data_IF_228284402954
#
_entry.id   IF_228284402954
#
_cell.length_a   1.000
_cell.length_b   1.000
_cell.length_c   1.000
_cell.angle_alpha   90.00
_cell.angle_beta   90.00
_cell.angle_gamma   90.00
#
_symmetry.space_group_name_H-M   'P 1'
#
loop_
_entity.id
_entity.type
_entity.pdbx_description
1 polymer ?
#
# COMPACT_ATOMS: atom_id res chain seq x y z
N UNK A 1 -5.89 -12.01 -19.53
CA UNK A 1 -5.20 -10.00 -18.68
C UNK A 1 -5.06 -10.55 -17.62
N UNK A 2 -3.59 -10.46 -17.20
CA UNK A 2 -3.08 -11.11 -15.38
C UNK A 2 -3.49 -10.00 -14.27
N UNK A 3 -4.22 -10.10 -13.62
CA UNK A 3 -4.42 -9.25 -12.18
C UNK A 3 -3.86 -9.04 -12.20
N UNK A 4 -3.20 -7.83 -11.39
CA UNK A 4 -2.28 -6.97 -10.95
C UNK A 4 -2.97 -5.82 -9.95
N UNK A 5 -1.77 -5.33 -9.09
CA UNK A 5 -2.29 -4.47 -7.83
C UNK A 5 -1.64 -3.45 -8.04
N UNK A 6 -1.43 -1.96 -7.92
CA UNK A 6 -0.36 -1.16 -7.63
C UNK A 6 -0.80 -0.72 -5.99
N UNK A 7 0.69 -0.65 -5.47
CA UNK A 7 0.19 -0.89 -3.67
C UNK A 7 1.48 0.01 -3.49
N UNK A 8 1.05 1.90 -2.81
CA UNK A 8 1.90 2.45 -1.91
C UNK A 8 1.78 1.72 -0.75
N UNK A 9 3.17 0.40 0.13
CA UNK A 9 2.84 0.42 1.45
C UNK A 9 3.77 1.28 2.31
N UNK A 10 3.66 1.45 3.64
CA UNK A 10 3.78 1.98 4.64
C UNK A 10 4.63 1.49 4.90
N UNK A 11 5.75 1.86 6.02
CA UNK A 11 6.78 0.44 7.16
C UNK A 11 5.93 0.49 8.23
N UNK A 12 6.27 -0.89 9.17
CA UNK A 12 5.63 -1.47 9.83
C UNK A 12 6.41 -1.18 10.65
N UNK A 13 5.69 -0.01 11.79
CA UNK A 13 6.35 0.29 13.07
C UNK A 13 5.83 0.57 13.58
N UNK A 14 6.40 0.65 15.46
CA UNK A 14 5.82 1.09 16.54
C UNK A 14 5.04 2.22 16.76
N UNK A 15 3.43 2.00 17.14
CA UNK A 15 2.66 3.34 16.89
C UNK A 15 2.06 3.52 18.49
N UNK A 16 2.65 3.95 19.56
CA UNK A 16 1.92 4.16 20.78
C UNK A 16 0.38 4.64 20.65
N UNK A 17 0.01 5.82 19.61
CA UNK A 17 -1.15 6.37 19.48
C UNK A 17 -2.13 5.58 19.56
N UNK A 18 -1.84 4.42 18.37
CA UNK A 18 -2.86 3.86 18.00
C UNK A 18 -3.31 2.51 19.07
N UNK A 19 -1.76 1.86 19.88
CA UNK A 19 -1.72 1.01 20.51
C UNK A 19 -2.58 1.49 21.74
N UNK A 20 -2.78 2.76 21.98
CA UNK A 20 -3.45 3.79 23.57
C UNK A 20 -4.83 3.44 23.00
N UNK A 21 -5.02 3.55 21.75
CA UNK A 21 -7.02 3.56 21.42
C UNK A 21 -7.34 2.67 21.02
N UNK A 22 -6.57 1.48 21.08
CA UNK A 22 -7.04 -0.01 21.30
C UNK A 22 -7.04 -0.67 22.04
N UNK A 23 -6.61 0.30 23.47
CA UNK A 23 -6.88 -0.58 24.57
C UNK A 23 -5.15 -1.93 24.64
N UNK A 24 -4.04 -1.10 23.63
CA UNK A 24 -2.98 -2.13 23.98
C UNK A 24 -1.79 -1.11 24.81
N UNK A 25 -0.69 -1.89 25.16
CA UNK A 25 0.98 -0.85 25.67
C UNK A 25 1.31 -1.19 24.72
N UNK A 26 1.30 -2.18 23.46
CA UNK A 26 2.44 -1.99 22.64
C UNK A 26 1.46 -2.88 21.05
N UNK A 27 2.08 -2.35 19.92
CA UNK A 27 1.60 -2.76 18.82
C UNK A 27 2.03 -2.22 17.80
N UNK A 28 2.23 -2.36 16.45
CA UNK A 28 2.49 -2.14 15.18
C UNK A 28 1.62 -1.68 14.17
N UNK A 29 1.97 -0.84 13.99
CA UNK A 29 0.50 -0.45 12.56
C UNK A 29 1.07 -0.61 11.28
N UNK A 30 0.52 -0.66 10.04
CA UNK A 30 0.66 -0.80 8.68
C UNK A 30 0.01 -0.73 8.04
N UNK A 31 -0.49 0.30 7.15
CA UNK A 31 -1.24 0.43 6.05
C UNK A 31 -0.50 0.49 4.05
N UNK A 32 -1.65 0.18 3.87
CA UNK A 32 -1.61 -0.29 2.14
C UNK A 32 -2.41 0.70 1.78
N UNK A 33 -1.62 1.73 0.46
CA UNK A 33 -2.81 2.21 -0.54
C UNK A 33 -2.85 1.37 -2.19
N UNK A 34 -4.08 1.36 -2.39
CA UNK A 34 -4.11 0.26 -3.46
C UNK A 34 -5.36 0.43 -4.62
N UNK A 35 -4.65 -0.03 -5.29
CA UNK A 35 -5.57 -0.28 -6.60
C UNK A 35 -5.44 -1.92 -7.33
N UNK A 36 -6.59 -2.36 -6.99
CA UNK A 36 -6.64 -3.73 -7.28
C UNK A 36 -6.90 -3.46 -9.07
N UNK A 37 -6.87 -4.70 -9.93
CA UNK A 37 -7.50 -4.89 -10.94
C UNK A 37 -8.71 -5.84 -11.10
N UNK A 38 -9.31 -6.62 -9.88
CA UNK A 38 -10.04 -7.24 -9.25
C UNK A 38 -10.60 -7.82 -8.11
N UNK A 39 -11.36 -6.86 -7.27
CA UNK A 39 -11.30 -6.83 -5.53
C UNK A 39 -11.48 -7.59 -4.87
N UNK A 40 -12.23 -8.74 -5.29
CA UNK A 40 -12.70 -9.53 -4.98
C UNK A 40 -11.10 -10.93 -4.77
N UNK A 41 -11.10 -10.68 -5.79
CA UNK A 41 -9.74 -11.72 -6.34
C UNK A 41 -10.09 -12.76 -7.18
N UNK A 42 -11.35 -12.80 -7.70
CA UNK A 42 -12.20 -13.89 -8.19
C UNK A 42 -12.25 -13.77 -9.54
N UNK A 43 -11.59 -14.07 -10.14
CA UNK A 43 -11.27 -13.32 -11.96
C UNK A 43 -12.33 -14.75 -12.73
N UNK A 44 -13.64 -15.56 -11.43
CA UNK A 44 -14.38 -16.20 -12.37
C UNK A 44 -15.87 -15.37 -12.40
N UNK A 45 -15.64 -14.34 -12.09
CA UNK A 45 -17.33 -13.87 -11.33
C UNK A 45 -16.93 -12.26 -12.99
N UNK A 46 -15.54 -12.43 -13.08
CA UNK A 46 -15.56 -10.70 -13.89
C UNK A 46 -14.13 -10.39 -13.17
N UNK A 47 -14.08 -8.92 -13.48
CA UNK A 47 -13.15 -8.15 -12.81
C UNK A 47 -13.53 -6.81 -11.76
N UNK A 48 -13.36 -6.57 -10.76
CA UNK A 48 -13.57 -5.83 -10.10
C UNK A 48 -12.68 -4.51 -9.77
N UNK A 49 -12.56 -3.77 -10.89
CA UNK A 49 -11.08 -2.95 -10.11
C UNK A 49 -11.64 -1.77 -9.53
N UNK A 50 -10.79 -2.01 -8.58
CA UNK A 50 -11.33 -0.76 -7.16
C UNK A 50 -9.79 -0.21 -6.60
N UNK A 51 -10.28 0.70 -5.80
CA UNK A 51 -9.06 1.67 -5.44
C UNK A 51 -9.63 1.86 -3.32
N UNK A 52 -8.84 1.47 -2.73
CA UNK A 52 -9.27 1.20 -1.24
C UNK A 52 -7.66 1.73 -0.48
N UNK A 53 -7.83 1.74 0.92
CA UNK A 53 -6.94 1.46 1.96
C UNK A 53 -7.49 0.05 2.60
N UNK A 54 -5.93 -0.18 3.29
CA UNK A 54 -5.96 -1.71 3.76
C UNK A 54 -4.95 -1.53 5.10
N UNK A 55 -5.90 -1.75 6.20
CA UNK A 55 -5.33 -1.30 7.45
C UNK A 55 -4.82 -2.43 8.17
N UNK A 56 -3.55 -2.37 8.81
CA UNK A 56 -2.93 -3.72 9.45
C UNK A 56 -2.69 -3.04 10.72
N UNK A 57 -3.00 -3.67 12.08
CA UNK A 57 -2.73 -3.29 13.07
C UNK A 57 -1.88 -5.22 13.77
N UNK A 58 -0.77 -4.98 14.22
CA UNK A 58 -0.18 -6.01 14.88
C UNK A 58 -0.26 -5.84 16.56
N UNK A 59 -0.80 -6.68 17.21
CA UNK A 59 -0.33 -6.66 18.84
C UNK A 59 0.62 -6.88 19.15
N UNK A 60 0.94 -6.38 20.37
CA UNK A 60 2.69 -6.69 20.89
C UNK A 60 2.95 -7.62 21.86
N UNK A 61 1.63 -8.54 21.97
CA UNK A 61 1.79 -9.72 22.54
C UNK A 61 0.64 -10.85 22.59
N UNK A 62 0.96 -11.82 21.97
CA UNK A 62 -0.25 -13.09 22.09
C UNK A 62 -1.35 -12.92 23.75
N UNK A 63 -0.56 -12.80 24.52
CA UNK A 63 -1.46 -12.33 25.96
C UNK A 63 -2.64 -11.12 25.50
N UNK A 64 -1.99 -10.20 25.43
CA UNK A 64 -3.00 -9.01 25.13
C UNK A 64 -3.80 -9.12 23.83
N UNK A 65 -3.47 -9.58 22.61
CA UNK A 65 -4.15 -9.98 21.60
C UNK A 65 -5.35 -10.74 22.37
N UNK A 66 -4.94 -12.31 22.76
CA UNK A 66 -6.22 -13.14 23.34
C UNK A 66 -7.32 -11.97 24.31
N UNK A 67 -6.64 -11.45 25.50
CA UNK A 67 -7.00 -10.20 25.98
C UNK A 67 -8.12 -9.46 26.06
N UNK A 68 -7.90 -8.31 24.89
CA UNK A 68 -8.56 -7.13 24.54
C UNK A 68 -9.22 -7.52 22.94
N UNK A 69 -8.42 -8.10 22.14
CA UNK A 69 -9.28 -8.72 20.80
C UNK A 69 -9.38 -7.38 19.68
N UNK A 70 -9.79 -8.08 18.36
CA UNK A 70 -9.97 -7.10 17.47
C UNK A 70 -10.61 -5.79 17.71
N UNK A 71 -10.42 -4.85 17.32
CA UNK A 71 -11.42 -3.65 17.53
C UNK A 71 -12.31 -3.91 16.57
N UNK A 72 -13.67 -2.84 17.42
CA UNK A 72 -14.99 -3.49 16.59
C UNK A 72 -14.53 -3.21 14.93
N UNK A 73 -15.74 -3.78 14.03
CA UNK A 73 -15.30 -3.80 12.60
C UNK A 73 -14.04 -4.43 11.66
N UNK A 74 -12.91 -4.70 12.67
CA UNK A 74 -12.04 -5.40 11.72
C UNK A 74 -12.00 -6.86 12.03
N UNK A 75 -11.25 -7.62 11.00
CA UNK A 75 -11.11 -8.96 10.96
C UNK A 75 -9.89 -9.35 11.83
N UNK A 76 -10.28 -10.57 12.08
CA UNK A 76 -8.85 -11.20 13.08
C UNK A 76 -8.30 -11.65 12.84
N UNK A 77 -6.76 -11.85 12.34
CA UNK A 77 -5.62 -12.90 11.75
C UNK A 77 -5.26 -13.16 13.47
N UNK A 78 -5.29 -14.62 13.77
CA UNK A 78 -4.92 -15.05 15.10
C UNK A 78 -3.19 -15.14 14.68
N UNK A 79 -3.22 -16.12 13.80
CA UNK A 79 -1.74 -17.02 13.70
C UNK A 79 -0.66 -15.46 13.79
N UNK A 80 -0.87 -13.84 13.43
CA UNK A 80 -0.15 -13.04 13.38
C UNK A 80 -0.32 -11.92 14.65
N UNK A 81 -1.41 -12.26 15.88
CA UNK A 81 -1.40 -11.26 16.63
C UNK A 81 -2.16 -10.29 15.85
N UNK A 82 -2.97 -10.12 14.81
CA UNK A 82 -3.10 -9.01 14.21
C UNK A 82 -4.70 -8.74 14.06
N UNK A 83 -4.97 -7.74 13.33
CA UNK A 83 -6.54 -7.33 12.95
C UNK A 83 -5.87 -6.77 11.87
N UNK A 84 -7.08 -6.80 10.97
CA UNK A 84 -6.68 -5.94 9.69
C UNK A 84 -7.83 -5.52 9.20
N UNK A 85 -8.26 -4.54 8.22
CA UNK A 85 -9.98 -4.20 8.06
C UNK A 85 -9.12 -3.45 6.05
N UNK A 86 -10.46 -3.09 5.66
CA UNK A 86 -10.69 -2.23 4.57
C UNK A 86 -11.51 -0.98 4.60
N UNK A 87 -10.72 0.10 4.11
CA UNK A 87 -11.60 0.76 3.92
C UNK A 87 -13.11 0.87 3.19
N UNK A 88 -13.91 1.74 2.94
CA UNK A 88 -14.34 1.92 1.41
C UNK A 88 -14.00 1.93 0.81
N UNK A 89 -14.45 1.25 -0.57
CA UNK A 89 -13.58 1.01 -2.36
C UNK A 89 -14.79 2.16 -2.96
N UNK A 90 -13.44 2.49 -4.00
CA UNK A 90 -13.97 3.14 -5.24
C UNK A 90 -13.72 2.32 -6.68
N UNK A 91 -14.91 2.49 -7.11
CA UNK A 91 -15.19 1.49 -8.38
C UNK A 91 -13.94 2.57 -9.26
N UNK A 92 -13.45 1.84 -10.30
CA UNK A 92 -12.19 2.18 -10.93
C UNK A 92 -11.99 1.75 -12.54
N UNK A 93 -11.45 2.08 -13.27
CA UNK A 93 -11.35 1.78 -14.76
C UNK A 93 -10.33 0.36 -14.73
N UNK A 94 -10.55 -0.67 -15.47
CA UNK A 94 -9.82 -1.61 -15.35
C UNK A 94 -8.47 -1.02 -16.67
N UNK A 95 -7.12 -1.08 -16.23
CA UNK A 95 -6.11 -1.12 -16.58
C UNK A 95 -5.64 -2.19 -17.03
N UNK A 96 -5.10 -2.51 -18.63
CA UNK A 96 -4.05 -3.39 -18.97
C UNK A 96 -3.18 -3.27 -18.10
N UNK A 97 -1.90 -4.21 -17.81
CA UNK A 97 -0.89 -4.41 -17.72
C UNK A 97 0.33 -3.86 -18.36
N UNK A 98 0.26 -3.74 -19.95
CA UNK A 98 0.26 -3.11 -20.83
C UNK A 98 0.26 -1.73 -20.85
N UNK A 99 -0.21 -1.00 -20.38
CA UNK A 99 -0.95 0.44 -20.56
C UNK A 99 -0.69 1.30 -19.38
N UNK A 100 -0.07 0.20 -17.72
CA UNK A 100 0.56 0.74 -17.08
C UNK A 100 1.03 2.10 -17.11
N UNK A 101 1.71 2.47 -18.32
CA UNK A 101 2.27 3.57 -18.59
C UNK A 101 1.17 5.21 -18.34
N UNK A 102 0.31 4.38 -18.65
CA UNK A 102 -1.08 5.49 -18.37
C UNK A 102 -1.73 5.57 -16.91
N UNK A 103 -1.20 5.40 -15.88
CA UNK A 103 -1.84 5.01 -14.38
C UNK A 103 -0.73 5.91 -13.30
N UNK A 104 -1.61 6.48 -11.94
CA UNK A 104 -0.47 6.89 -11.10
C UNK A 104 -1.47 6.77 -10.12
N UNK A 105 -1.07 6.50 -8.90
CA UNK A 105 -1.56 5.85 -7.57
C UNK A 105 -1.23 6.96 -6.49
N UNK A 106 -2.03 7.45 -5.59
CA UNK A 106 -1.45 8.32 -4.66
C UNK A 106 -1.63 8.68 -3.28
N UNK A 107 -1.01 7.84 -2.50
CA UNK A 107 -1.28 7.80 -0.92
C UNK A 107 -1.20 9.07 -0.24
N UNK A 108 -1.88 9.68 0.71
CA UNK A 108 -1.72 10.60 1.44
C UNK A 108 -2.14 10.39 3.16
N UNK A 109 -1.47 10.64 4.20
CA UNK A 109 -1.70 10.68 5.15
C UNK A 109 -1.36 12.09 6.11
N UNK A 110 -2.70 12.53 6.52
CA UNK A 110 -2.85 13.66 7.16
C UNK A 110 -3.74 13.68 8.36
N UNK A 111 -2.21 14.55 9.39
CA UNK A 111 -2.77 14.79 10.93
C UNK A 111 -3.87 15.32 11.16
N UNK A 112 -4.91 14.60 12.09
CA UNK A 112 -6.52 15.20 12.17
C UNK A 112 -7.06 15.13 11.07
N UNK A 113 -6.76 15.02 9.79
CA UNK A 113 -7.68 15.10 8.79
C UNK A 113 -7.92 13.52 8.21
N UNK A 114 -7.80 13.25 7.11
CA UNK A 114 -7.79 12.01 6.40
C UNK A 114 -6.54 11.32 5.84
N UNK A 115 -6.84 10.41 5.61
CA UNK A 115 -6.07 9.06 4.82
C UNK A 115 -6.66 8.34 3.78
N UNK A 116 -6.47 9.40 2.64
CA UNK A 116 -6.40 8.96 0.84
C UNK A 116 -5.86 8.44 0.00
N UNK A 117 -6.37 7.11 -0.96
CA UNK A 117 -6.12 7.25 -1.86
C UNK A 117 -6.66 7.69 -3.29
N UNK A 118 -5.80 7.53 -4.16
CA UNK A 118 -6.52 8.06 -5.18
C UNK A 118 -5.46 7.88 -6.40
N UNK A 119 -6.36 7.12 -7.23
CA UNK A 119 -5.88 5.77 -8.06
C UNK A 119 -6.57 6.98 -9.56
N UNK A 120 -5.63 7.62 -11.09
CA UNK A 120 -5.92 8.28 -11.59
C UNK A 120 -5.45 7.47 -12.95
N UNK A 121 -6.28 7.38 -14.33
CA UNK A 121 -5.96 7.17 -15.22
C UNK A 121 -6.32 8.04 -16.36
N UNK A 122 -5.88 8.00 -17.28
CA UNK A 122 -6.24 9.77 -18.41
C UNK A 122 -6.65 10.73 -17.96
N UNK A 123 -6.11 11.27 -16.70
CA UNK A 123 -6.13 12.82 -16.20
C UNK A 123 -7.51 12.73 -15.40
N UNK A 124 -8.38 11.43 -15.41
CA UNK A 124 -9.65 11.02 -14.09
C UNK A 124 -8.88 10.06 -12.92
N UNK A 125 -9.52 10.85 -11.85
CA UNK A 125 -8.90 10.41 -10.50
C UNK A 125 -10.14 9.59 -10.09
N UNK A 126 -10.27 8.75 -9.32
CA UNK A 126 -11.07 7.63 -8.71
C UNK A 126 -10.28 7.57 -7.13
N UNK A 127 -10.68 8.18 -6.03
CA UNK A 127 -10.50 8.44 -4.54
C UNK A 127 -10.99 7.73 -3.36
N UNK A 128 -10.75 7.35 -2.80
CA UNK A 128 -11.41 7.23 -1.19
C UNK A 128 -10.82 7.47 -0.18
N UNK A 129 -11.83 8.35 0.80
CA UNK A 129 -10.77 7.78 2.24
C UNK A 129 -11.36 7.61 3.12
N UNK A 130 -10.80 7.96 4.43
CA UNK A 130 -10.51 7.28 5.97
C UNK A 130 -10.49 7.94 6.69
N UNK A 131 -10.94 8.28 7.43
CA UNK A 131 -10.53 9.25 9.34
C UNK A 131 -8.90 8.71 9.41
N UNK A 132 -8.04 9.89 9.98
CA UNK A 132 -6.61 9.39 10.21
C UNK A 132 -6.55 8.91 11.43
N UNK A 133 -7.56 8.97 12.07
CA UNK A 133 -7.49 7.86 13.28
C UNK A 133 -7.96 6.63 13.34
N UNK A 134 -8.13 6.13 12.30
CA UNK A 134 -8.14 4.64 11.71
C UNK A 134 -6.78 4.08 12.48
N UNK A 135 -5.78 4.70 11.58
CA UNK A 135 -4.28 4.03 12.01
C UNK A 135 -3.25 5.16 12.72
N UNK A 136 -3.46 6.26 12.70
CA UNK A 136 -3.12 7.83 13.04
C UNK A 136 -1.34 7.45 12.51
N UNK A 137 -1.45 6.97 10.96
CA UNK A 137 -0.41 6.34 10.20
C UNK A 137 0.65 7.38 9.87
N UNK A 138 0.13 8.65 9.73
CA UNK A 138 0.60 9.70 9.65
C UNK A 138 2.03 9.76 10.91
N UNK A 139 1.89 9.39 11.80
CA UNK A 139 2.60 9.87 12.97
C UNK A 139 3.60 8.80 12.98
N UNK A 140 3.97 7.48 11.93
CA UNK A 140 4.84 6.30 12.32
C UNK A 140 5.31 6.30 10.63
N UNK A 141 4.80 7.00 9.47
CA UNK A 141 4.99 6.60 8.27
C UNK A 141 6.46 7.77 8.01
N UNK A 142 7.32 6.83 7.74
CA UNK A 142 8.80 7.22 7.04
C UNK A 142 9.47 6.48 6.32
N UNK A 143 8.95 5.31 6.05
CA UNK A 143 8.72 4.20 4.52
C UNK A 143 7.61 4.34 3.99
N UNK A 144 8.29 4.24 2.30
CA UNK A 144 7.73 3.41 1.40
C UNK A 144 7.81 2.70 0.20
N UNK A 145 6.99 1.45 0.39
CA UNK A 145 7.35 0.65 -0.53
C UNK A 145 6.38 0.71 -1.85
N UNK A 146 6.76 1.22 -3.19
CA UNK A 146 5.69 1.28 -4.43
C UNK A 146 6.49 0.34 -5.01
N UNK A 147 4.98 -0.32 -5.80
CA UNK A 147 5.08 -1.23 -7.06
C UNK A 147 4.14 -1.77 -7.65
N UNK A 148 4.06 -2.54 -8.87
CA UNK A 148 3.35 -3.53 -9.54
C UNK A 148 3.23 -4.64 -9.17
N UNK A 149 2.49 -5.23 -8.13
CA UNK A 149 2.72 -6.99 -7.53
C UNK A 149 1.41 -7.47 -8.48
N UNK A 150 1.34 -8.66 -7.47
CA UNK A 150 0.29 -9.70 -8.00
C UNK A 150 -1.10 -9.28 -7.53
N UNK A 151 -2.39 -9.37 -7.85
CA UNK A 151 -3.08 -9.14 -7.04
C UNK A 151 -3.60 -10.00 -5.86
N UNK A 152 -3.93 -9.78 -4.66
CA UNK A 152 -3.83 -10.21 -3.30
C UNK A 152 -2.44 -11.50 -2.86
N UNK A 153 -3.42 -12.12 -1.94
CA UNK A 153 -2.30 -13.17 -1.11
C UNK A 153 -3.03 -14.88 -2.63
N UNK A 154 -3.95 -14.94 -3.13
CA UNK A 154 -3.85 -16.32 -4.31
C UNK A 154 -3.23 -16.11 -4.94
N UNK A 155 -3.00 -15.09 -5.80
CA UNK A 155 -1.84 -14.64 -7.17
C UNK A 155 -0.89 -13.59 -6.91
N UNK A 156 -0.10 -14.07 -5.91
CA UNK A 156 0.92 -12.59 -4.96
C UNK A 156 1.95 -12.23 -6.59
N UNK A 157 2.09 -13.11 -7.52
CA UNK A 157 3.15 -12.81 -8.28
C UNK A 157 1.96 -11.85 -10.23
N UNK A 158 2.00 -11.08 -10.18
CA UNK A 158 2.32 -10.29 -11.46
C UNK A 158 3.15 -11.20 -12.52
N UNK A 159 3.06 -11.67 -13.54
CA UNK A 159 4.19 -11.88 -14.42
C UNK A 159 4.23 -11.17 -15.71
N UNK A 160 5.39 -10.37 -16.01
CA UNK A 160 5.89 -9.56 -17.14
C UNK A 160 6.26 -10.63 -18.16
N UNK A 161 6.23 -10.13 -19.78
CA UNK A 161 7.08 -10.78 -20.87
C UNK A 161 7.84 -10.73 -20.59
N UNK A 162 8.80 -11.27 -21.66
CA UNK A 162 10.66 -11.24 -21.66
C UNK A 162 10.64 -9.83 -22.18
N UNK A 163 11.50 -9.16 -21.86
CA UNK A 163 11.92 -7.86 -22.78
C UNK A 163 11.18 -6.55 -22.32
N UNK A 164 10.05 -7.04 -21.27
CA UNK A 164 9.39 -6.10 -20.57
C UNK A 164 10.29 -4.85 -19.73
N UNK A 165 9.95 -3.82 -19.75
CA UNK A 165 10.83 -2.62 -18.71
C UNK A 165 9.69 -1.69 -17.97
N UNK A 166 10.05 -1.71 -16.78
CA UNK A 166 9.28 -0.92 -16.12
C UNK A 166 10.40 0.22 -15.66
N UNK A 167 9.56 1.72 -15.64
CA UNK A 167 10.47 2.44 -14.88
C UNK A 167 9.31 3.30 -13.84
N UNK A 168 9.85 3.03 -12.56
CA UNK A 168 9.01 2.97 -11.54
C UNK A 168 9.51 4.69 -10.65
N UNK A 169 8.55 5.48 -11.01
CA UNK A 169 8.63 7.12 -10.32
C UNK A 169 7.86 7.22 -9.15
N UNK A 170 8.75 7.26 -7.99
CA UNK A 170 7.95 7.81 -6.38
C UNK A 170 8.24 8.91 -6.36
N UNK A 171 7.28 9.48 -6.06
CA UNK A 171 7.67 10.98 -5.86
C UNK A 171 6.98 11.40 -4.14
N UNK A 172 8.03 11.76 -3.42
CA UNK A 172 7.28 12.44 -2.09
C UNK A 172 7.25 13.81 -1.62
N UNK A 173 6.46 13.87 -0.91
CA UNK A 173 6.22 15.14 -0.63
C UNK A 173 5.58 15.03 1.15
N UNK A 174 6.78 15.29 2.04
CA UNK A 174 6.88 15.05 3.59
C UNK A 174 7.20 16.61 3.98
N UNK A 175 7.47 17.64 2.97
CA UNK A 175 6.91 18.97 3.62
C UNK A 175 8.87 19.41 3.64
N UNK A 176 9.44 18.58 2.93
CA UNK A 176 10.98 18.97 2.55
C UNK A 176 11.26 19.08 1.21
N UNK A 177 12.51 19.51 1.10
CA UNK A 177 13.17 19.42 0.30
C UNK A 177 14.73 18.55 -0.09
N UNK A 178 14.88 17.67 0.83
CA UNK A 178 15.42 16.57 1.20
C UNK A 178 15.40 15.06 -0.16
N UNK A 179 16.46 14.63 -0.79
CA UNK A 179 16.13 13.58 -1.27
C UNK A 179 16.33 12.45 -0.33
N UNK A 180 14.96 11.57 -0.75
CA UNK A 180 14.48 10.41 -0.16
C UNK A 180 16.10 9.40 -0.70
N UNK A 181 15.93 8.55 0.54
CA UNK A 181 17.19 7.15 0.46
C UNK A 181 16.56 6.52 0.06
N UNK A 182 16.97 5.58 -1.40
CA UNK A 182 16.95 4.11 -1.37
C UNK A 182 17.33 3.28 -0.62
N UNK A 183 15.89 2.62 -0.57
CA UNK A 183 16.65 1.04 0.80
C UNK A 183 16.46 -0.22 -0.05
N UNK A 184 17.61 -0.84 -0.58
CA UNK A 184 17.48 -2.17 -1.04
C UNK A 184 16.75 -3.58 -0.01
N UNK A 185 16.14 -4.01 -0.31
CA UNK A 185 15.30 -5.02 0.41
C UNK A 185 14.62 -5.20 1.60
N UNK A 186 14.13 -3.86 1.70
CA UNK A 186 13.43 -2.88 2.83
C UNK A 186 11.82 -3.16 2.33
N UNK A 187 11.02 -3.79 1.30
CA UNK A 187 9.93 -3.65 1.20
C UNK A 187 8.97 -4.74 2.01
N UNK A 188 7.88 -4.25 2.50
CA UNK A 188 7.09 -5.06 3.23
C UNK A 188 6.35 -5.99 3.17
N UNK A 189 5.72 -5.88 1.53
CA UNK A 189 4.07 -7.13 1.37
C UNK A 189 4.88 -8.16 0.99
N UNK A 190 3.98 -9.01 0.71
CA UNK A 190 4.48 -10.46 0.24
C UNK A 190 4.33 -10.48 -1.48
N UNK A 191 3.54 -9.96 -1.52
CA UNK A 191 3.15 -10.00 -3.42
C UNK A 191 4.46 -8.68 -4.37
N UNK A 192 4.80 -9.62 -5.25
CA UNK A 192 5.79 -9.67 -5.68
C UNK A 192 5.34 -9.54 -7.59
N UNK A 193 6.73 -8.98 -8.05
CA UNK A 193 6.51 -9.45 -9.56
C UNK A 193 7.32 -10.36 -10.73
N UNK A 194 7.89 -10.27 -11.52
CA UNK A 194 8.82 -11.04 -12.29
C UNK A 194 9.83 -10.77 -12.74
N UNK A 195 9.74 -9.36 -12.72
CA UNK A 195 10.74 -8.42 -13.04
C UNK A 195 12.19 -8.09 -11.68
N UNK A 196 13.37 -8.30 -12.52
CA UNK A 196 14.39 -7.71 -11.98
C UNK A 196 14.78 -5.89 -11.57
N UNK A 197 14.95 -6.06 -10.25
CA UNK A 197 15.76 -4.74 -10.13
C UNK A 197 16.87 -4.16 -10.27
N UNK A 198 16.69 -2.82 -10.99
CA UNK A 198 18.02 -2.43 -11.10
C UNK A 198 18.31 -1.33 -10.55
N UNK A 199 19.35 -0.37 -10.86
CA UNK A 199 19.68 0.89 -9.84
C UNK A 199 18.21 1.99 -9.33
N UNK A 200 19.08 2.30 -8.14
CA UNK A 200 17.91 3.40 -7.92
C UNK A 200 18.47 4.72 -7.64
N UNK A 201 17.86 5.41 -8.25
CA UNK A 201 18.44 7.12 -8.33
C UNK A 201 17.37 7.99 -6.94
N UNK A 202 17.94 8.90 -6.23
CA UNK A 202 16.95 9.61 -5.60
C UNK A 202 17.48 10.88 -5.70
N UNK A 203 16.86 12.12 -6.01
CA UNK A 203 16.32 13.39 -6.07
C UNK A 203 15.72 14.29 -4.99
N UNK A 204 16.08 15.40 -4.53
CA UNK A 204 15.89 15.96 -3.66
C UNK A 204 15.07 17.56 -4.66
N UNK A 205 15.08 18.26 -3.92
CA UNK A 205 14.47 19.50 -4.52
C UNK A 205 13.52 19.82 -3.95
N UNK A 206 12.27 20.85 -5.18
CA UNK A 206 11.34 21.44 -5.16
C UNK A 206 10.27 19.47 -5.65
N UNK A 207 10.91 18.85 -6.24
CA UNK A 207 9.75 17.69 -6.24
C UNK A 207 10.87 16.33 -5.85
N UNK A 208 11.26 15.83 -4.71
CA UNK A 208 11.80 14.83 -3.89
C UNK A 208 11.26 13.81 -4.61
N UNK A 209 12.07 13.06 -4.97
CA UNK A 209 11.82 11.40 -5.74
C UNK A 209 12.57 10.55 -5.75
N UNK A 210 12.56 8.99 -6.01
CA UNK A 210 13.10 8.05 -6.39
C UNK A 210 13.00 7.57 -7.44
N UNK A 211 13.45 7.00 -8.19
CA UNK A 211 13.79 6.46 -9.94
C UNK A 211 14.36 5.19 -9.72
N UNK A 212 13.47 4.20 -10.08
CA UNK A 212 14.49 2.95 -10.71
C UNK A 212 13.69 2.22 -11.90
N UNK A 213 14.17 1.55 -12.76
CA UNK A 213 13.67 0.55 -13.62
C UNK A 213 13.96 -1.01 -13.46
N UNK A 214 13.21 -1.63 -13.81
CA UNK A 214 13.05 -2.83 -13.47
C UNK A 214 12.61 -4.03 -15.24
N UNK A 215 13.37 -5.03 -15.19
CA UNK A 215 13.39 -5.73 -16.69
C UNK A 215 13.01 -7.55 -16.35
N UNK A 216 12.61 -7.53 -17.29
CA UNK A 216 12.65 -9.34 -17.19
C UNK A 216 13.40 -9.86 -18.62
#
# INVERSE_FOLDING_TARGET
MADYSLQINTDIASNPTTCSQFGYSTCQTWEQFIYSTDGDGDASNGRTPIAFIQDWFFAGSASQYNAVGCPSGWYAYPDQNACYRNSDAVDAPLVAVKNIGSIKLTGSATAGGVDTVSFSVNGQAYSVNQPASTLNINKIWRQSEFNIFGNGSVNPVVSFNRGSSVTVNVAVNDGTTNAPTCLGNAGTTFEQNNLTLGSCTASGGSSPRISFTQRN
#
